data_IF_851100353021
#
_entry.id   IF_851100353021
#
_cell.length_a   1.000
_cell.length_b   1.000
_cell.length_c   1.000
_cell.angle_alpha   90.00
_cell.angle_beta   90.00
_cell.angle_gamma   90.00
#
_symmetry.space_group_name_H-M   'P 1'
#
loop_
_entity.id
_entity.type
_entity.pdbx_description
1 polymer ?
#
# COMPACT_ATOMS: atom_id res chain seq x y z
N UNK A 1 -3.27 4.31 -56.53
CA UNK A 1 -4.69 5.02 -55.64
C UNK A 1 -4.45 3.72 -54.85
N UNK A 2 -4.30 3.11 -55.27
CA UNK A 2 -4.70 1.74 -54.03
C UNK A 2 -3.45 1.20 -53.01
N UNK A 3 -2.05 1.87 -53.58
CA UNK A 3 -0.67 1.92 -52.68
C UNK A 3 -0.38 2.97 -51.63
N UNK A 4 -1.40 4.19 -51.86
CA UNK A 4 -1.19 5.19 -51.23
C UNK A 4 -2.43 4.93 -49.83
N UNK A 5 -3.46 4.20 -50.53
CA UNK A 5 -4.42 3.85 -49.28
C UNK A 5 -3.82 3.03 -48.29
N UNK A 6 -2.93 1.60 -49.01
CA UNK A 6 -2.38 0.73 -48.05
C UNK A 6 -1.79 1.19 -47.56
N UNK A 7 -0.68 2.58 -47.58
CA UNK A 7 0.21 3.23 -46.97
C UNK A 7 -0.50 3.88 -45.66
N UNK A 8 -1.64 4.37 -46.10
CA UNK A 8 -2.41 5.21 -44.58
C UNK A 8 -2.44 4.43 -44.28
N UNK A 9 -3.44 2.94 -44.52
CA UNK A 9 -3.81 2.19 -43.18
C UNK A 9 -2.61 2.03 -42.28
N UNK A 10 -1.63 1.45 -43.08
CA UNK A 10 -0.13 0.86 -42.10
C UNK A 10 0.19 2.02 -41.18
N UNK A 11 0.35 2.79 -41.56
CA UNK A 11 0.69 4.62 -40.52
C UNK A 11 -0.33 4.79 -39.84
N UNK A 12 -1.49 4.33 -39.80
CA UNK A 12 -2.83 4.54 -38.77
C UNK A 12 -2.47 3.48 -38.20
N UNK A 13 -2.56 2.15 -38.24
CA UNK A 13 -1.92 0.80 -37.54
C UNK A 13 -0.13 1.04 -36.55
N UNK A 14 0.46 1.70 -37.00
CA UNK A 14 1.43 1.85 -36.21
C UNK A 14 1.60 2.99 -35.52
N UNK A 15 0.57 3.81 -35.70
CA UNK A 15 0.31 5.30 -34.49
C UNK A 15 -0.70 4.51 -33.91
N UNK A 16 -1.47 3.99 -33.82
CA UNK A 16 -2.37 3.08 -33.06
C UNK A 16 -1.71 2.09 -32.16
N UNK A 17 -0.77 1.62 -32.23
CA UNK A 17 -0.22 0.63 -31.83
C UNK A 17 0.94 1.57 -30.57
N UNK A 18 1.56 2.90 -31.04
CA UNK A 18 2.48 3.21 -29.94
C UNK A 18 1.68 4.00 -29.44
N UNK A 19 0.21 4.52 -29.43
CA UNK A 19 -0.46 4.66 -28.33
C UNK A 19 -0.82 3.85 -27.01
N UNK A 20 -1.23 2.66 -27.46
CA UNK A 20 -1.59 1.69 -26.57
C UNK A 20 -0.46 0.58 -26.17
N UNK A 21 0.50 0.87 -26.69
CA UNK A 21 2.15 0.21 -26.35
C UNK A 21 2.60 0.76 -25.22
N UNK A 22 2.22 2.27 -24.83
CA UNK A 22 2.83 2.78 -23.59
C UNK A 22 1.80 2.91 -22.13
N UNK A 23 1.00 1.90 -22.32
CA UNK A 23 0.03 2.08 -20.76
C UNK A 23 0.33 0.12 -20.30
N UNK A 24 1.71 -0.32 -20.71
CA UNK A 24 1.83 -1.64 -19.50
C UNK A 24 2.72 -1.17 -18.47
N UNK A 25 3.34 0.37 -17.91
CA UNK A 25 4.06 0.48 -17.03
C UNK A 25 3.22 0.69 -15.71
N UNK A 26 1.69 0.54 -15.78
CA UNK A 26 1.23 0.18 -14.41
C UNK A 26 1.87 -1.30 -13.88
N UNK A 27 2.84 -0.81 -12.86
CA UNK A 27 2.74 -1.02 -11.65
C UNK A 27 3.55 -3.13 -11.62
N UNK A 28 5.05 -2.75 -11.94
CA UNK A 28 5.75 -3.94 -11.19
C UNK A 28 5.56 -3.35 -9.73
N UNK A 29 5.19 -3.65 -8.84
CA UNK A 29 5.31 -3.50 -7.44
C UNK A 29 6.41 -3.98 -7.07
N UNK A 30 7.05 -2.77 -6.31
CA UNK A 30 8.29 -3.20 -6.23
C UNK A 30 8.46 -3.09 -4.12
N UNK A 31 8.33 -4.60 -4.06
CA UNK A 31 8.32 -5.02 -2.51
C UNK A 31 9.30 -4.84 -1.54
N UNK A 32 10.72 -4.18 -2.32
CA UNK A 32 11.52 -4.11 -1.51
C UNK A 32 11.82 -2.07 -1.24
N UNK A 33 11.02 -1.40 -1.54
CA UNK A 33 10.58 -0.54 -0.91
C UNK A 33 9.52 -0.20 -0.57
N UNK A 34 8.65 -1.36 0.18
CA UNK A 34 7.59 -1.48 0.85
C UNK A 34 7.90 -2.19 2.51
N UNK A 35 7.09 -1.80 3.22
CA UNK A 35 7.13 -2.17 4.83
C UNK A 35 5.79 -2.49 5.25
N UNK A 36 5.76 -3.30 6.04
CA UNK A 36 4.53 -3.80 6.79
C UNK A 36 4.54 -2.88 7.80
N UNK A 37 3.37 -2.12 8.66
CA UNK A 37 3.17 -1.27 9.88
C UNK A 37 2.45 -1.39 10.62
N UNK A 38 2.48 -2.74 11.70
CA UNK A 38 1.43 -3.10 12.69
C UNK A 38 1.24 -2.11 13.86
N UNK A 39 -0.15 -1.01 13.84
CA UNK A 39 -0.16 -0.04 14.73
C UNK A 39 -1.04 -0.67 15.80
N UNK A 40 -1.24 -0.19 17.29
CA UNK A 40 -1.83 0.02 18.26
C UNK A 40 -3.11 0.60 17.86
N UNK A 41 -4.13 0.19 18.39
CA UNK A 41 -5.63 0.83 18.75
C UNK A 41 -5.44 2.15 19.03
N UNK A 42 -6.05 3.26 18.56
CA UNK A 42 -5.86 4.56 18.46
C UNK A 42 -4.55 5.05 17.65
N UNK A 43 -4.51 4.32 17.03
CA UNK A 43 -2.57 5.27 16.79
C UNK A 43 -2.69 5.64 15.22
N UNK A 44 -3.57 5.17 14.14
CA UNK A 44 -4.15 6.19 13.53
C UNK A 44 -4.92 5.35 12.49
N UNK A 45 -5.82 6.04 11.76
CA UNK A 45 -6.59 6.45 10.93
C UNK A 45 -7.00 6.80 9.73
N UNK A 46 -7.05 5.56 8.86
CA UNK A 46 -7.17 6.29 7.08
C UNK A 46 -8.38 6.24 6.89
N UNK A 47 -9.02 7.08 6.20
CA UNK A 47 -10.59 7.40 5.64
C UNK A 47 -11.39 5.72 5.43
N UNK A 48 -12.15 5.98 5.74
CA UNK A 48 -12.79 4.28 5.80
C UNK A 48 -12.79 3.78 4.25
N UNK A 49 -12.95 5.09 3.01
CA UNK A 49 -13.07 5.03 1.59
C UNK A 49 -12.10 4.51 1.10
N UNK A 50 -11.07 4.91 1.14
CA UNK A 50 -9.67 4.58 0.85
C UNK A 50 -9.04 3.46 0.37
N UNK A 51 -9.65 2.86 -0.45
CA UNK A 51 -9.26 1.54 -0.96
C UNK A 51 -7.87 1.65 -1.60
N UNK A 52 -7.14 2.30 -1.78
CA UNK A 52 -5.60 1.97 -2.15
C UNK A 52 -4.32 3.27 -1.44
N UNK A 53 -3.07 3.48 -1.87
CA UNK A 53 -2.01 3.97 -1.19
C UNK A 53 -2.49 5.87 -1.54
N UNK A 54 -2.34 5.85 -0.59
CA UNK A 54 -2.25 7.77 -0.17
C UNK A 54 -1.24 8.51 0.19
N UNK A 55 -1.45 9.65 -0.40
CA UNK A 55 -0.29 10.56 0.55
C UNK A 55 -0.03 10.38 1.87
N UNK A 56 1.25 10.05 2.69
CA UNK A 56 1.08 10.25 4.32
C UNK A 56 0.81 12.00 4.68
N UNK A 57 1.24 13.10 3.67
CA UNK A 57 1.08 14.34 3.91
C UNK A 57 -0.55 14.99 4.04
N UNK A 58 -1.33 13.35 3.80
CA UNK A 58 -2.92 13.75 3.17
C UNK A 58 -3.53 13.03 4.69
N UNK A 59 -2.48 12.44 5.42
CA UNK A 59 -3.14 11.84 6.42
C UNK A 59 -3.82 12.98 7.76
N UNK A 60 -5.25 13.11 8.02
CA UNK A 60 -5.59 13.69 9.05
C UNK A 60 -4.44 13.27 10.08
N UNK A 61 -4.09 14.71 10.64
CA UNK A 61 -3.34 15.15 11.77
C UNK A 61 -4.06 14.97 13.43
N UNK A 62 -5.27 15.19 12.81
CA UNK A 62 -6.47 15.14 14.31
C UNK A 62 -7.04 13.15 14.29
N UNK A 63 -6.49 12.68 13.51
CA UNK A 63 -7.30 10.98 13.70
C UNK A 63 -6.40 10.01 13.84
N UNK A 64 -5.10 10.36 15.28
CA UNK A 64 -4.13 9.65 15.66
C UNK A 64 -3.47 9.90 16.36
N UNK A 65 -2.13 9.30 16.61
CA UNK A 65 -1.37 9.46 17.16
C UNK A 65 -0.11 10.62 15.85
N UNK A 66 -0.26 12.02 16.67
CA UNK A 66 0.72 12.92 16.15
C UNK A 66 2.32 12.44 16.10
N UNK A 67 3.06 11.62 16.84
CA UNK A 67 4.04 11.37 17.08
C UNK A 67 4.63 10.27 15.67
N UNK A 68 3.61 9.17 15.85
CA UNK A 68 3.51 8.38 14.14
C UNK A 68 3.54 9.32 13.12
N UNK A 69 2.45 10.11 13.10
CA UNK A 69 2.38 10.86 11.52
C UNK A 69 3.78 11.52 11.34
N UNK A 70 4.22 12.29 12.70
CA UNK A 70 5.40 13.22 12.32
C UNK A 70 6.49 11.79 12.16
N UNK A 71 6.95 11.00 12.64
CA UNK A 71 7.65 9.85 12.22
C UNK A 71 7.97 10.02 11.05
N UNK A 72 6.65 9.59 10.46
CA UNK A 72 6.53 9.14 8.93
C UNK A 72 6.97 10.32 8.16
N UNK A 73 6.95 11.44 8.06
CA UNK A 73 7.28 12.81 7.66
C UNK A 73 8.81 12.77 7.67
N UNK A 74 9.32 12.62 8.65
CA UNK A 74 11.07 12.35 8.97
C UNK A 74 11.66 11.09 8.72
N UNK A 75 10.74 10.30 8.19
CA UNK A 75 11.67 8.94 7.40
C UNK A 75 11.47 9.24 6.27
N UNK A 76 10.53 9.82 5.86
CA UNK A 76 10.60 10.56 4.08
C UNK A 76 9.90 9.46 3.52
N UNK A 77 8.86 9.21 4.48
CA UNK A 77 7.54 7.96 4.20
C UNK A 77 6.86 8.62 2.94
N UNK A 78 6.33 8.07 1.54
CA UNK A 78 5.75 8.37 0.77
C UNK A 78 4.19 8.31 0.63
N UNK A 79 3.71 7.43 0.44
CA UNK A 79 2.35 6.63 0.71
C UNK A 79 2.21 5.48 1.72
N UNK A 80 1.24 5.52 1.94
CA UNK A 80 0.46 4.87 2.84
C UNK A 80 -1.08 3.66 2.21
N UNK A 81 -1.25 2.79 2.65
CA UNK A 81 -2.83 1.95 2.45
C UNK A 81 -3.04 0.63 3.69
N UNK A 82 -3.90 0.86 3.49
CA UNK A 82 -4.28 -0.70 3.93
C UNK A 82 -3.57 -1.83 3.56
N UNK A 83 -3.21 -3.15 4.10
CA UNK A 83 -2.90 -4.13 3.63
C UNK A 83 -4.35 -4.95 3.29
N UNK A 84 -4.94 -5.16 4.36
CA UNK A 84 -6.49 -5.71 3.36
C UNK A 84 -7.32 -4.17 3.63
N UNK A 85 -7.65 -3.89 2.06
CA UNK A 85 -8.21 -2.75 2.28
C UNK A 85 -9.76 -3.51 2.32
N UNK A 86 -10.10 -4.79 1.96
CA UNK A 86 -11.36 -5.27 2.07
C UNK A 86 -11.76 -5.72 3.51
N UNK A 87 -11.02 -5.92 4.17
CA UNK A 87 -11.18 -6.14 5.46
C UNK A 87 -12.13 -5.18 6.35
N UNK A 88 -13.43 -5.38 7.06
CA UNK A 88 -14.39 -4.28 7.48
C UNK A 88 -14.18 -4.76 9.03
N UNK A 89 -14.45 -4.03 10.29
CA UNK A 89 -14.49 -4.01 11.34
C UNK A 89 -15.43 -5.07 11.92
N UNK A 90 -16.10 -5.51 11.21
CA UNK A 90 -17.14 -6.44 11.41
C UNK A 90 -16.74 -7.60 10.75
N UNK A 91 -15.48 -8.25 10.39
CA UNK A 91 -14.58 -9.51 10.06
C UNK A 91 -13.89 -9.63 11.12
N UNK A 92 -14.26 -9.22 12.05
CA UNK A 92 -13.31 -9.16 13.72
C UNK A 92 -13.50 -10.83 14.57
N UNK A 93 -14.86 -10.94 14.03
CA UNK A 93 -15.37 -12.59 15.08
C UNK A 93 -15.56 -13.66 13.88
N UNK A 94 -15.00 -14.90 14.11
CA UNK A 94 -14.69 -15.89 12.36
C UNK A 94 -15.50 -17.03 13.42
N UNK A 95 -16.13 -17.89 12.76
CA UNK A 95 -16.92 -19.65 13.73
C UNK A 95 -15.60 -20.09 13.07
N UNK A 96 -15.05 -20.95 13.42
CA UNK A 96 -14.29 -22.24 13.42
C UNK A 96 -15.30 -23.29 13.24
N UNK A 97 -14.47 -24.54 12.49
CA UNK A 97 -15.48 -25.53 12.45
C UNK A 97 -15.99 -26.30 13.53
N UNK A 98 -15.10 -26.27 14.90
CA UNK A 98 -16.02 -26.79 15.38
C UNK A 98 -16.93 -26.10 15.91
N UNK A 99 -17.42 -24.58 15.59
CA UNK A 99 -18.37 -23.89 15.71
C UNK A 99 -17.98 -23.09 16.97
N UNK A 100 -17.04 -23.24 17.68
CA UNK A 100 -16.29 -21.71 18.51
C UNK A 100 -15.79 -20.35 17.39
N UNK A 101 -16.06 -19.43 18.25
CA UNK A 101 -16.52 -18.40 17.88
C UNK A 101 -15.00 -17.84 18.40
N UNK A 102 -14.07 -16.93 17.45
CA UNK A 102 -12.55 -16.73 17.64
C UNK A 102 -12.49 -15.56 17.14
N UNK A 103 -11.70 -14.54 18.09
CA UNK A 103 -11.68 -13.39 17.61
C UNK A 103 -10.85 -13.36 16.60
N UNK A 104 -10.60 -12.72 15.20
CA UNK A 104 -9.86 -13.07 14.31
C UNK A 104 -8.74 -11.74 14.32
N UNK A 105 -7.35 -11.96 13.69
CA UNK A 105 -6.27 -10.51 13.90
C UNK A 105 -6.94 -9.13 13.56
N UNK A 106 -6.74 -8.10 13.55
CA UNK A 106 -7.32 -6.63 13.95
C UNK A 106 -6.44 -6.59 12.34
N UNK A 107 -6.72 -7.61 11.12
CA UNK A 107 -6.24 -6.71 9.87
C UNK A 107 -6.26 -5.08 9.17
N UNK A 108 -7.13 -4.57 9.78
CA UNK A 108 -7.46 -3.74 9.63
C UNK A 108 -6.13 -2.16 10.01
N UNK A 109 -5.42 -2.86 10.87
CA UNK A 109 -4.49 -1.79 11.69
C UNK A 109 -3.36 -2.49 10.99
N UNK A 110 -3.13 -3.33 9.88
CA UNK A 110 -2.01 -3.79 9.43
C UNK A 110 -2.01 -2.86 8.29
N UNK A 111 -0.73 -2.05 7.57
CA UNK A 111 -0.48 -0.72 6.56
C UNK A 111 0.61 -1.07 5.85
N UNK A 112 0.63 -0.79 4.56
CA UNK A 112 1.55 -0.74 3.78
C UNK A 112 2.17 0.69 3.63
N UNK A 113 3.64 0.49 4.19
CA UNK A 113 4.28 2.10 3.96
C UNK A 113 5.51 2.11 2.68
N UNK A 114 5.18 2.80 1.98
CA UNK A 114 6.41 2.84 0.55
C UNK A 114 7.33 3.95 0.99
N UNK A 115 8.50 3.89 0.24
CA UNK A 115 9.81 4.63 0.47
C UNK A 115 10.02 4.82 -0.86
N UNK A 116 11.04 5.62 -1.27
CA UNK A 116 11.87 5.83 -2.88
C UNK A 116 13.06 4.61 -2.80
N UNK A 117 13.32 4.13 -1.82
CA UNK A 117 14.17 3.24 -1.49
C UNK A 117 14.40 2.32 -0.64
N UNK A 118 15.26 1.09 -1.14
CA UNK A 118 15.39 -0.15 0.03
C UNK A 118 15.75 0.51 1.10
N UNK A 119 17.38 1.04 0.83
CA UNK A 119 17.74 1.33 2.61
C UNK A 119 17.24 2.29 2.97
N UNK A 120 16.16 3.95 2.47
CA UNK A 120 15.12 4.31 3.28
C UNK A 120 13.68 3.61 4.32
N UNK A 121 13.23 2.09 3.25
CA UNK A 121 12.50 0.94 4.28
C UNK A 121 13.09 0.33 5.01
N UNK A 122 14.39 -0.25 5.07
CA UNK A 122 14.88 -0.49 6.37
C UNK A 122 15.35 0.27 6.94
N UNK A 123 15.85 1.48 6.92
CA UNK A 123 16.00 2.47 8.35
C UNK A 123 14.69 2.66 8.88
N UNK A 124 13.64 3.15 8.33
CA UNK A 124 12.15 3.31 8.93
C UNK A 124 12.07 1.99 9.56
N UNK A 125 12.04 0.52 9.36
CA UNK A 125 11.80 -0.10 10.20
C UNK A 125 12.15 -0.35 11.40
N UNK A 126 13.72 -0.01 11.80
CA UNK A 126 14.10 0.34 12.55
C UNK A 126 13.93 1.71 13.73
N UNK A 127 13.44 2.66 13.79
CA UNK A 127 12.63 3.96 14.06
C UNK A 127 11.40 3.52 14.43
N UNK A 128 10.25 2.71 13.50
CA UNK A 128 9.05 2.70 14.03
C UNK A 128 8.73 1.58 14.66
N UNK A 129 10.04 0.68 14.20
CA UNK A 129 9.46 -0.58 16.02
C UNK A 129 9.95 0.04 17.26
N UNK A 130 10.55 1.31 17.64
CA UNK A 130 10.79 2.20 19.10
C UNK A 130 9.80 3.15 19.01
N UNK A 131 8.62 3.22 18.36
CA UNK A 131 7.36 4.30 18.41
C UNK A 131 6.73 2.93 19.28
N UNK A 132 6.10 3.67 20.41
CA UNK A 132 5.09 3.00 21.40
C UNK A 132 3.78 3.02 20.81
N UNK A 133 3.52 3.58 19.55
CA UNK A 133 1.98 3.01 18.91
C UNK A 133 2.46 2.48 17.57
N UNK A 134 3.23 1.65 17.36
CA UNK A 134 3.53 0.69 16.87
C UNK A 134 4.15 -0.64 17.16
N UNK A 135 3.24 -1.69 16.85
CA UNK A 135 3.52 -3.15 17.62
C UNK A 135 5.20 -3.68 17.01
N UNK A 136 4.49 -3.25 15.70
CA UNK A 136 5.95 -3.74 14.80
C UNK A 136 6.00 -3.24 13.55
N UNK A 137 7.10 -3.44 12.91
CA UNK A 137 7.09 -3.25 11.57
C UNK A 137 8.11 -4.25 10.99
N UNK A 138 7.78 -4.54 9.50
CA UNK A 138 8.24 -5.34 8.97
C UNK A 138 8.78 -5.46 7.45
N UNK A 139 9.61 -5.73 6.93
CA UNK A 139 9.72 -5.73 5.33
C UNK A 139 8.58 -6.54 4.53
N UNK A 140 8.36 -5.56 3.45
CA UNK A 140 6.94 -6.62 2.62
C UNK A 140 7.55 -7.40 1.80
N UNK A 141 7.86 -8.93 2.08
CA UNK A 141 8.07 -9.72 1.21
C UNK A 141 6.75 -10.68 0.33
N UNK A 142 7.39 -11.98 -0.27
CA UNK A 142 6.52 -12.40 -1.00
C UNK A 142 6.42 -13.93 0.27
N UNK A 143 4.67 -14.50 0.50
CA UNK A 143 5.24 -15.79 1.28
C UNK A 143 5.78 -16.69 0.14
N UNK A 144 6.89 -17.34 1.10
CA UNK A 144 7.33 -18.53 0.60
C UNK A 144 6.90 -19.94 1.35
N UNK A 145 5.74 -20.23 0.25
CA UNK A 145 5.17 -21.37 0.29
C UNK A 145 6.18 -23.06 -0.35
#
# INVERSE_FOLDING_TARGET
MKKLYLFKVFLTLVLALAIFGSSVQAQERNLKTEILVYVLPDSLYLPQNEKGMISIESINKSTGSKELHSTFLTIEANKIGRAFPQWATKDSVVVRSDGEQINAPAFHRIFIVTFDSEKAAENAISILNKLPSVKFAERHAEPVF
#
